data_IF_409430432864
#
_entry.id   IF_409430432864
#
_cell.length_a   1.000
_cell.length_b   1.000
_cell.length_c   1.000
_cell.angle_alpha   90.00
_cell.angle_beta   90.00
_cell.angle_gamma   90.00
#
_symmetry.space_group_name_H-M   'P 1'
#
loop_
_entity.id
_entity.type
_entity.pdbx_description
1 polymer ?
#
# COMPACT_ATOMS: atom_id res chain seq x y z
N UNK A 1 9.30 7.29 40.16
CA UNK A 1 8.09 7.21 39.93
C UNK A 1 8.30 7.40 38.55
N UNK A 2 8.84 7.76 37.98
CA UNK A 2 8.57 8.50 36.06
C UNK A 2 9.34 7.62 35.49
N UNK A 3 10.67 7.36 36.11
CA UNK A 3 11.45 6.14 34.99
C UNK A 3 10.88 5.12 34.99
N UNK A 4 10.29 4.43 35.79
CA UNK A 4 9.59 3.12 35.41
C UNK A 4 8.13 3.15 34.46
N UNK A 5 7.37 4.09 34.32
CA UNK A 5 6.40 4.41 33.35
C UNK A 5 6.78 4.60 32.07
N UNK A 6 8.44 5.07 31.95
CA UNK A 6 8.84 5.60 30.63
C UNK A 6 9.41 4.58 30.14
N UNK A 7 9.42 3.38 30.52
CA UNK A 7 10.24 2.05 30.37
C UNK A 7 9.20 1.07 29.80
N UNK A 8 8.35 1.13 30.85
CA UNK A 8 6.80 0.41 29.98
C UNK A 8 6.45 0.98 28.92
N UNK A 9 6.10 2.00 28.48
CA UNK A 9 5.84 3.07 27.67
C UNK A 9 6.45 2.59 26.09
N UNK A 10 7.92 2.60 26.17
CA UNK A 10 8.46 1.79 25.23
C UNK A 10 8.90 0.62 24.54
N UNK A 11 8.43 -0.23 26.02
CA UNK A 11 8.65 -1.65 25.26
C UNK A 11 7.23 -2.00 24.69
N UNK A 12 5.85 -1.54 25.21
CA UNK A 12 4.78 -1.07 24.70
C UNK A 12 4.81 -1.06 23.48
N UNK A 13 5.33 0.09 22.71
CA UNK A 13 5.21 0.40 21.33
C UNK A 13 6.22 -0.30 20.47
N UNK A 14 6.90 -1.14 20.61
CA UNK A 14 7.77 -2.32 19.61
C UNK A 14 6.98 -3.37 19.84
N UNK A 15 5.65 -3.93 20.25
CA UNK A 15 5.42 -4.65 20.10
C UNK A 15 4.33 -4.27 19.30
N UNK A 16 3.54 -3.26 18.81
CA UNK A 16 2.80 -2.96 17.85
C UNK A 16 3.32 -3.06 16.83
N UNK A 17 4.54 -2.98 16.62
CA UNK A 17 5.38 -2.30 15.02
C UNK A 17 5.09 -3.42 14.62
N UNK A 18 4.98 -4.73 14.89
CA UNK A 18 5.31 -6.50 14.31
C UNK A 18 3.59 -7.12 13.33
N UNK A 19 3.09 -5.95 13.69
CA UNK A 19 0.74 -6.58 13.35
C UNK A 19 1.58 -7.30 11.95
N UNK A 20 1.56 -6.34 10.63
CA UNK A 20 1.72 -7.17 9.55
C UNK A 20 2.23 -8.06 9.13
N UNK A 21 3.03 -8.89 9.87
CA UNK A 21 4.26 -9.81 9.51
C UNK A 21 3.05 -11.06 9.87
N UNK A 22 1.28 -11.01 10.20
CA UNK A 22 1.03 -11.79 10.50
C UNK A 22 -0.52 -12.11 9.96
N UNK A 23 -0.67 -11.12 8.48
CA UNK A 23 -1.76 -10.69 7.72
C UNK A 23 -1.88 -12.13 6.80
N UNK A 24 -2.82 -13.11 6.98
CA UNK A 24 -3.27 -14.06 6.31
C UNK A 24 -3.00 -13.35 4.33
N UNK A 25 -2.46 -14.04 3.65
CA UNK A 25 -2.26 -13.41 2.04
C UNK A 25 -3.51 -13.58 1.57
N UNK A 26 -4.38 -12.43 0.77
CA UNK A 26 -5.66 -12.81 0.24
C UNK A 26 -5.23 -13.35 -0.60
N UNK A 27 -6.22 -14.70 -1.07
CA UNK A 27 -5.74 -14.95 -2.56
C UNK A 27 -7.15 -15.39 -3.05
N UNK A 28 -7.55 -14.93 -4.21
CA UNK A 28 -9.07 -14.43 -4.79
C UNK A 28 -9.42 -15.44 -5.75
N UNK A 29 -10.33 -16.49 -5.87
CA UNK A 29 -10.42 -16.94 -7.31
C UNK A 29 -10.85 -16.18 -8.25
N UNK A 30 -9.76 -16.83 -9.81
CA UNK A 30 -9.96 -16.43 -10.89
C UNK A 30 -11.11 -17.25 -11.62
N UNK A 31 -12.14 -16.62 -11.81
CA UNK A 31 -13.12 -17.29 -12.81
C UNK A 31 -12.72 -17.46 -13.92
N UNK A 32 -12.09 -18.43 -14.48
CA UNK A 32 -11.79 -18.76 -15.79
C UNK A 32 -12.68 -19.91 -16.71
N UNK A 33 -12.90 -20.03 -17.98
CA UNK A 33 -13.63 -20.43 -18.29
C UNK A 33 -13.05 -22.19 -18.58
N UNK A 34 -11.96 -22.22 -18.71
CA UNK A 34 -11.26 -23.12 -18.41
C UNK A 34 -9.72 -23.23 -17.45
N UNK A 35 -9.70 -24.39 -16.65
CA UNK A 35 -8.68 -24.61 -15.57
C UNK A 35 -7.33 -25.27 -16.57
N UNK A 36 -6.44 -24.33 -16.70
CA UNK A 36 -5.12 -24.70 -16.90
C UNK A 36 -4.11 -25.00 -15.70
N UNK A 37 -4.52 -25.47 -14.13
CA UNK A 37 -3.84 -25.46 -13.54
C UNK A 37 -3.64 -26.93 -13.11
N UNK A 38 -2.71 -27.53 -12.50
CA UNK A 38 -2.41 -29.29 -12.51
C UNK A 38 -3.66 -29.56 -11.26
N UNK A 39 -3.94 -30.93 -11.45
CA UNK A 39 -5.12 -31.57 -11.14
C UNK A 39 -5.03 -31.41 -9.43
N UNK A 40 -6.35 -31.05 -9.30
CA UNK A 40 -6.99 -30.43 -7.97
C UNK A 40 -6.80 -28.77 -7.55
N UNK A 41 -6.03 -28.08 -8.48
CA UNK A 41 -5.67 -26.79 -7.95
C UNK A 41 -6.74 -25.93 -8.83
N UNK A 42 -7.25 -24.70 -8.70
CA UNK A 42 -7.81 -24.05 -9.52
C UNK A 42 -7.00 -22.75 -9.95
N UNK A 43 -7.26 -21.68 -10.49
CA UNK A 43 -6.94 -20.67 -10.81
C UNK A 43 -6.93 -19.44 -10.28
N UNK A 44 -6.10 -18.95 -9.57
CA UNK A 44 -6.39 -17.90 -8.43
C UNK A 44 -5.65 -16.98 -8.44
N UNK A 45 -5.76 -15.38 -7.91
CA UNK A 45 -5.28 -14.20 -8.34
C UNK A 45 -4.55 -13.81 -6.64
N UNK A 46 -3.31 -13.53 -6.47
CA UNK A 46 -2.85 -13.14 -5.62
C UNK A 46 -2.03 -11.91 -6.10
N UNK A 47 -2.52 -10.43 -5.68
CA UNK A 47 -1.06 -9.34 -5.84
C UNK A 47 -1.37 -8.88 -6.77
N UNK A 48 -2.49 -8.97 -7.82
CA UNK A 48 -2.78 -9.39 -9.53
C UNK A 48 -1.86 -10.18 -10.39
N UNK A 49 -1.22 -11.16 -9.72
CA UNK A 49 -0.90 -12.47 -10.73
C UNK A 49 -1.61 -13.30 -10.67
N UNK A 50 -1.92 -14.06 -11.54
CA UNK A 50 -2.73 -15.33 -11.65
C UNK A 50 -1.89 -16.82 -11.74
N UNK A 51 -2.08 -17.32 -10.85
CA UNK A 51 -1.22 -18.79 -10.25
C UNK A 51 -2.33 -20.25 -10.28
N UNK A 52 -2.11 -20.89 -9.73
CA UNK A 52 -2.67 -21.94 -9.22
C UNK A 52 -2.53 -22.18 -7.72
N UNK A 53 -3.60 -22.59 -7.14
CA UNK A 53 -3.77 -22.36 -5.86
C UNK A 53 -5.48 -23.11 -5.35
N UNK A 54 -5.54 -22.70 -4.06
CA UNK A 54 -6.72 -22.52 -3.36
C UNK A 54 -7.24 -20.91 -2.78
N UNK A 55 -8.74 -21.35 -3.31
CA UNK A 55 -8.88 -19.46 -2.76
C UNK A 55 -9.30 -19.38 -0.84
N UNK A 56 -8.94 -18.44 -0.50
CA UNK A 56 -8.97 -18.21 0.79
C UNK A 56 -10.50 -16.94 0.93
N UNK A 57 -10.70 -16.58 -0.48
CA UNK A 57 -11.87 -15.53 -0.56
C UNK A 57 -12.87 -16.03 -1.27
N UNK A 58 -14.31 -15.47 -0.98
CA UNK A 58 -15.26 -15.67 -1.53
C UNK A 58 -15.48 -14.84 -2.82
N UNK A 59 -14.69 -13.89 -2.87
CA UNK A 59 -15.07 -12.77 -3.98
C UNK A 59 -13.71 -12.44 -5.02
N UNK A 60 -13.91 -12.00 -6.38
CA UNK A 60 -13.10 -12.34 -7.25
C UNK A 60 -12.07 -10.68 -6.68
N UNK A 61 -10.37 -10.84 -6.85
CA UNK A 61 -9.75 -9.38 -7.06
C UNK A 61 -10.30 -8.37 -7.94
N UNK A 62 -10.71 -8.45 -9.08
CA UNK A 62 -11.56 -7.51 -9.44
C UNK A 62 -12.73 -6.95 -8.71
N UNK A 63 -13.51 -7.66 -7.72
CA UNK A 63 -14.82 -6.70 -7.28
C UNK A 63 -13.69 -6.05 -6.06
N UNK A 64 -12.90 -6.57 -5.15
CA UNK A 64 -11.85 -5.39 -4.83
C UNK A 64 -10.83 -4.58 -5.21
N UNK A 65 -10.87 -4.73 -6.28
CA UNK A 65 -9.87 -3.52 -6.81
C UNK A 65 -11.04 -2.13 -7.23
N UNK A 66 -12.30 -2.81 -7.39
CA UNK A 66 -13.57 -1.55 -7.53
C UNK A 66 -13.52 -1.17 -6.43
N UNK A 67 -13.63 -1.85 -5.49
CA UNK A 67 -14.31 -1.56 -3.84
C UNK A 67 -13.04 -0.96 -3.24
N UNK A 68 -11.75 -1.21 -3.29
CA UNK A 68 -10.63 -0.48 -3.00
C UNK A 68 -11.17 1.15 -2.51
N UNK A 69 -11.10 1.37 -1.13
CA UNK A 69 -10.74 2.67 -0.62
C UNK A 69 -10.09 3.05 -1.07
N UNK A 70 -9.88 4.94 -2.00
CA UNK A 70 -8.98 5.76 -2.59
C UNK A 70 -8.63 6.25 -1.23
N UNK A 71 -7.29 5.84 -0.99
CA UNK A 71 -6.10 6.58 -0.23
C UNK A 71 -6.03 8.08 -0.65
N UNK A 72 -6.81 9.36 -0.04
CA UNK A 72 -6.26 10.14 -0.64
C UNK A 72 -4.93 10.58 0.41
N UNK A 73 -4.33 11.03 -0.97
CA UNK A 73 -2.82 11.33 -0.25
C UNK A 73 -2.87 12.81 -0.21
N UNK A 74 -2.49 13.52 1.04
CA UNK A 74 -2.91 14.34 1.41
C UNK A 74 -1.78 15.45 0.11
N UNK A 75 -2.23 16.55 -0.31
CA UNK A 75 -1.63 17.37 -1.45
C UNK A 75 -0.83 17.93 -1.31
N UNK A 76 0.38 17.51 -1.08
CA UNK A 76 1.38 18.86 -0.12
C UNK A 76 1.20 20.06 -1.10
N UNK A 77 0.75 20.97 -0.60
CA UNK A 77 0.91 22.51 -1.02
C UNK A 77 2.46 23.43 -0.68
N UNK A 78 3.41 22.72 -1.95
CA UNK A 78 4.34 23.91 -1.55
C UNK A 78 4.37 24.62 -2.25
N UNK A 79 4.59 25.93 -1.48
CA UNK A 79 4.57 27.67 -1.54
C UNK A 79 5.87 27.26 -2.72
N UNK A 80 5.30 27.96 -3.55
CA UNK A 80 6.38 27.95 -4.27
C UNK A 80 7.03 29.83 -4.05
N UNK A 81 7.58 29.87 -3.04
CA UNK A 81 8.52 31.45 -3.57
C UNK A 81 8.61 31.96 -4.57
N UNK A 82 7.67 33.31 -4.56
CA UNK A 82 7.53 33.98 -5.78
C UNK A 82 9.09 34.53 -6.21
N UNK A 83 10.00 34.24 -7.08
CA UNK A 83 10.86 35.23 -7.21
C UNK A 83 10.72 36.18 -7.70
N UNK A 84 10.44 37.23 -6.97
CA UNK A 84 10.57 38.79 -6.78
C UNK A 84 11.92 39.33 -6.74
N UNK A 85 12.68 39.21 -7.83
CA UNK A 85 14.01 39.70 -7.88
C UNK A 85 13.88 40.92 -9.55
N UNK A 86 14.28 42.34 -9.21
CA UNK A 86 14.67 43.08 -10.17
C UNK A 86 15.86 42.77 -10.85
N UNK A 87 15.57 41.75 -12.24
CA UNK A 87 16.82 41.53 -12.61
C UNK A 87 17.19 42.49 -13.44
N UNK A 88 18.32 43.15 -13.44
CA UNK A 88 18.85 44.24 -14.61
C UNK A 88 19.43 43.69 -15.29
N UNK A 89 19.22 44.14 -16.97
CA UNK A 89 19.56 43.90 -17.91
C UNK A 89 21.02 43.33 -17.98
N UNK A 90 21.64 42.16 -18.56
CA UNK A 90 23.03 41.30 -18.44
C UNK A 90 22.89 40.16 -17.93
N UNK A 91 21.89 39.79 -16.17
CA UNK A 91 21.86 39.23 -15.56
C UNK A 91 21.37 37.37 -16.33
N UNK A 92 22.53 36.31 -16.10
CA UNK A 92 22.29 35.23 -15.72
C UNK A 92 21.97 33.99 -15.45
N UNK A 93 20.46 33.41 -15.71
CA UNK A 93 20.03 32.57 -14.10
C UNK A 93 19.07 33.38 -13.43
N UNK A 94 18.57 34.19 -13.74
CA UNK A 94 17.26 35.14 -13.17
C UNK A 94 16.06 34.19 -13.75
N UNK A 95 15.23 33.21 -13.16
CA UNK A 95 13.78 33.36 -13.76
C UNK A 95 12.27 33.63 -13.51
#
# INVERSE_FOLDING_TARGET
MRIKTALLAGLGLMVMGAAPAFADAKIYPYHAKANYCPAGLQPITISGVICCGTPNQSMSYQHVMMNAAKRHKPKRHVRRAKSTYDCPIGTKGCS
#
